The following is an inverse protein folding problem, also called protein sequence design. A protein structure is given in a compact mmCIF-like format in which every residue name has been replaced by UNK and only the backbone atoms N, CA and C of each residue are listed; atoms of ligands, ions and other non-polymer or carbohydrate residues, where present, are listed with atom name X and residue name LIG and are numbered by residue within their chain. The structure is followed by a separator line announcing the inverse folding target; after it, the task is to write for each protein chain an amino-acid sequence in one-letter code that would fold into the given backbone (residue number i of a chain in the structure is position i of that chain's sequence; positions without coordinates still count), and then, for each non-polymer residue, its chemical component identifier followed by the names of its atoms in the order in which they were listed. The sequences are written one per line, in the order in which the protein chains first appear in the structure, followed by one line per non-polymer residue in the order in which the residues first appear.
data_IF_802485870599
#
_entry.id   IF_802485870599
#
_cell.length_a   1.000
_cell.length_b   1.000
_cell.length_c   1.000
_cell.angle_alpha   90.00
_cell.angle_beta   90.00
_cell.angle_gamma   90.00
#
_symmetry.space_group_name_H-M   'P 1'
#
loop_
_entity.id
_entity.type
_entity.pdbx_description
1 polymer ?
#
# COMPACT_ATOMS: atom_id res chain seq x y z
N UNK A 1 -2.95 9.67 10.76
CA UNK A 1 -2.71 10.49 10.60
C UNK A 1 -2.81 11.08 9.16
N UNK A 2 -3.54 12.48 8.96
CA UNK A 2 -4.13 12.55 7.41
C UNK A 2 -3.27 14.10 7.14
N UNK A 3 -2.73 14.29 5.81
CA UNK A 3 -1.73 15.11 4.95
C UNK A 3 -1.90 15.33 3.92
N UNK A 4 -1.55 16.54 3.26
CA UNK A 4 -1.85 16.67 2.01
C UNK A 4 -0.44 17.16 1.59
N UNK A 5 0.15 16.61 0.97
CA UNK A 5 1.58 17.06 0.19
C UNK A 5 1.82 17.10 -1.25
N UNK A 6 2.64 17.38 -1.84
CA UNK A 6 2.92 17.46 -3.67
C UNK A 6 3.17 16.20 -3.45
N UNK A 7 2.93 15.25 -4.48
CA UNK A 7 3.22 14.32 -5.42
C UNK A 7 4.30 14.01 -6.11
N UNK A 8 4.75 12.94 -6.43
CA UNK A 8 5.87 13.31 -7.46
C UNK A 8 7.59 13.25 -6.90
N UNK A 9 7.52 13.23 -6.21
CA UNK A 9 8.54 13.28 -5.25
C UNK A 9 9.14 12.36 -4.14
N UNK A 10 9.99 12.56 -3.46
CA UNK A 10 10.21 11.70 -1.46
C UNK A 10 9.88 13.11 -0.81
N UNK A 11 9.16 12.48 -0.02
CA UNK A 11 8.55 13.19 1.49
C UNK A 11 9.13 12.73 2.97
N UNK A 12 9.79 13.17 3.33
CA UNK A 12 10.67 12.70 4.67
C UNK A 12 9.52 13.36 5.91
N UNK A 13 8.64 12.65 6.83
CA UNK A 13 8.03 12.63 7.75
C UNK A 13 8.83 12.20 9.12
N UNK A 14 8.81 13.26 10.12
CA UNK A 14 9.28 13.69 11.70
C UNK A 14 7.93 13.15 12.41
N UNK A 15 8.54 12.07 13.09
CA UNK A 15 7.59 11.44 13.91
C UNK A 15 7.89 12.00 15.78
N UNK A 16 7.14 12.50 16.59
CA UNK A 16 7.62 12.83 17.75
C UNK A 16 6.61 12.01 18.87
N UNK A 17 6.80 11.76 19.68
CA UNK A 17 6.17 11.36 20.81
C UNK A 17 6.72 10.75 22.03
N UNK A 18 6.53 11.74 23.23
CA UNK A 18 6.66 10.92 24.67
C UNK A 18 6.14 9.94 25.13
N UNK A 19 6.89 8.94 25.41
CA UNK A 19 7.75 9.15 26.09
C UNK A 19 9.16 7.97 24.96
N UNK A 20 8.20 7.98 23.60
CA UNK A 20 9.08 7.09 22.35
C UNK A 20 10.36 8.22 21.83
N UNK A 21 11.26 7.54 20.98
CA UNK A 21 11.96 8.14 20.57
C UNK A 21 11.49 8.67 19.07
N UNK A 22 11.75 9.61 18.60
CA UNK A 22 11.56 10.76 17.39
C UNK A 22 12.12 9.53 16.35
N UNK A 23 11.44 9.51 15.54
CA UNK A 23 11.66 8.91 13.93
C UNK A 23 10.79 9.53 13.16
N UNK A 24 12.23 9.41 11.69
CA UNK A 24 12.37 9.98 10.27
C UNK A 24 11.87 8.73 9.67
N UNK A 25 11.27 9.01 8.92
CA UNK A 25 10.78 8.13 7.49
C UNK A 25 10.73 9.19 6.42
N UNK A 26 11.14 8.30 5.20
CA UNK A 26 11.16 9.39 3.61
C UNK A 26 9.68 8.00 2.95
N UNK A 27 9.29 8.67 2.68
CA UNK A 27 8.53 7.99 1.34
C UNK A 27 8.42 8.35 0.28
N UNK A 28 8.13 7.90 -1.21
CA UNK A 28 7.74 8.16 -2.26
C UNK A 28 6.75 8.10 -2.47
N UNK A 29 6.03 9.56 -2.78
CA UNK A 29 4.33 10.08 -2.95
C UNK A 29 4.17 9.82 -4.57
N UNK A 30 3.12 9.49 -4.90
CA UNK A 30 2.71 8.96 -6.47
C UNK A 30 1.88 10.14 -6.90
N UNK A 31 2.36 10.54 -8.37
CA UNK A 31 1.37 11.78 -8.72
C UNK A 31 -0.19 11.83 -8.16
N UNK A 32 -0.76 12.97 -7.90
CA UNK A 32 -2.02 12.97 -7.63
C UNK A 32 -2.84 11.51 -7.59
N UNK A 33 -2.13 10.41 -6.12
CA UNK A 33 -2.91 9.21 -5.96
C UNK A 33 -2.85 9.27 -4.54
N UNK A 34 -4.08 8.47 -3.80
CA UNK A 34 -3.92 8.52 -1.96
C UNK A 34 -2.62 7.50 -2.20
N UNK A 35 -2.10 7.87 -1.68
CA UNK A 35 -0.82 6.92 -0.94
C UNK A 35 -1.07 6.48 1.04
N UNK A 36 -0.94 5.08 0.91
CA UNK A 36 -0.76 4.32 2.16
C UNK A 36 0.66 4.21 2.69
N UNK A 37 0.59 4.72 3.56
CA UNK A 37 2.02 4.65 4.21
C UNK A 37 1.95 3.55 5.15
N UNK A 38 3.27 2.82 5.26
CA UNK A 38 3.32 1.49 6.27
C UNK A 38 2.88 2.02 7.61
N UNK A 39 2.80 1.17 8.56
CA UNK A 39 2.67 1.27 9.82
C UNK A 39 4.05 1.81 10.52
N UNK A 40 4.15 2.64 11.14
CA UNK A 40 5.02 3.07 12.00
C UNK A 40 5.09 2.77 13.50
N UNK A 41 5.73 1.90 14.05
CA UNK A 41 6.38 1.78 15.25
C UNK A 41 7.31 1.88 15.70
N UNK A 42 6.92 3.04 17.24
CA UNK A 42 7.23 3.58 17.58
C UNK A 42 8.18 2.96 18.63
N UNK A 43 9.61 3.20 19.01
CA UNK A 43 9.83 2.14 20.34
C UNK A 43 11.03 3.11 21.75
N UNK A 44 10.84 2.61 22.42
CA UNK A 44 11.54 3.55 23.69
C UNK A 44 12.96 3.60 24.27
N UNK A 45 13.33 2.43 22.92
CA UNK A 45 14.92 2.19 23.02
C UNK A 45 15.65 2.12 22.08
N UNK A 46 16.48 1.90 21.72
CA UNK A 46 17.15 2.30 20.23
C UNK A 46 17.42 0.66 20.30
N UNK A 47 16.43 -0.26 18.83
CA UNK A 47 16.72 -1.80 18.53
C UNK A 47 18.04 -1.54 17.48
N UNK A 48 19.07 -2.42 17.86
CA UNK A 48 19.91 -2.70 17.10
C UNK A 48 19.36 -3.45 16.08
N UNK A 49 19.74 -3.66 14.90
CA UNK A 49 19.22 -4.24 13.99
C UNK A 49 19.90 -5.73 13.78
N UNK A 50 18.77 -6.58 14.01
CA UNK A 50 19.39 -7.96 13.56
C UNK A 50 20.07 -8.37 12.17
N UNK A 51 21.21 -8.50 11.94
CA UNK A 51 21.94 -8.55 10.63
C UNK A 51 21.77 -10.34 10.17
N UNK A 52 20.27 -10.26 10.08
CA UNK A 52 20.10 -11.94 9.33
C UNK A 52 20.75 -11.65 8.10
N UNK A 53 21.24 -12.73 7.29
CA UNK A 53 21.42 -13.63 5.72
C UNK A 53 20.84 -13.81 5.56
N UNK A 54 20.14 -13.67 4.35
CA UNK A 54 18.76 -14.24 3.50
C UNK A 54 19.61 -15.39 2.54
N UNK A 55 20.32 -15.51 2.50
CA UNK A 55 20.57 -16.78 0.96
C UNK A 55 19.63 -17.66 0.67
N UNK A 56 19.75 -18.13 -0.33
CA UNK A 56 18.69 -19.39 -1.18
C UNK A 56 17.50 -19.43 -0.45
N UNK A 57 16.74 -18.32 -0.11
CA UNK A 57 15.51 -18.62 0.37
C UNK A 57 14.58 -18.29 -0.94
N UNK A 58 13.42 -19.37 -1.39
CA UNK A 58 12.62 -18.70 -1.95
C UNK A 58 11.76 -17.04 -1.83
N UNK A 59 11.74 -16.23 -2.39
CA UNK A 59 10.78 -15.34 -2.91
C UNK A 59 9.50 -15.91 -3.08
N UNK A 60 8.67 -14.70 -2.33
CA UNK A 60 7.35 -14.81 -2.38
C UNK A 60 7.06 -14.75 -4.19
N UNK A 61 6.04 -15.25 -4.64
CA UNK A 61 5.64 -15.45 -5.92
C UNK A 61 3.92 -15.23 -5.77
N UNK A 62 3.21 -14.18 -5.72
CA UNK A 62 2.33 -14.08 -5.53
C UNK A 62 1.19 -14.41 -7.18
N UNK A 63 0.22 -14.87 -7.31
CA UNK A 63 -0.76 -14.46 -8.16
C UNK A 63 -2.08 -13.61 -7.94
N UNK A 64 -2.23 -12.45 -8.39
CA UNK A 64 -3.22 -11.48 -8.22
C UNK A 64 -4.05 -11.29 -9.23
N UNK A 65 -5.34 -11.73 -8.96
CA UNK A 65 -6.19 -12.03 -9.99
C UNK A 65 -7.46 -10.76 -9.50
N UNK A 66 -7.37 -9.87 -9.44
CA UNK A 66 -8.28 -8.72 -9.44
C UNK A 66 -9.82 -9.28 -10.23
N UNK A 67 -10.78 -9.01 -9.74
CA UNK A 67 -12.27 -9.20 -10.38
C UNK A 67 -12.33 -8.39 -11.65
N UNK A 68 -12.91 -8.73 -12.62
CA UNK A 68 -13.09 -8.21 -13.89
C UNK A 68 -14.26 -6.43 -13.87
N UNK A 69 -13.67 -5.65 -14.33
CA UNK A 69 -14.22 -4.39 -14.84
C UNK A 69 -15.20 -5.12 -15.00
N UNK A 70 -16.50 -4.43 -14.45
CA UNK A 70 -18.07 -4.27 -15.75
C UNK A 70 -17.73 -3.68 -16.83
N UNK A 71 -17.76 -4.53 -17.30
CA UNK A 71 -16.96 -3.88 -18.69
C UNK A 71 -18.62 -4.49 -20.00
N UNK A 72 -18.91 -5.78 -19.22
CA UNK A 72 -19.90 -6.46 -20.11
C UNK A 72 -21.50 -5.69 -20.12
N UNK A 73 -22.03 -6.07 -21.07
CA UNK A 73 -23.61 -5.42 -20.96
C UNK A 73 -24.61 -6.19 -22.24
N UNK A 74 -25.59 -6.02 -22.38
CA UNK A 74 -26.80 -6.94 -22.71
C UNK A 74 -26.91 -5.77 -23.76
N UNK A 75 -27.51 -6.43 -25.04
CA UNK A 75 -28.01 -5.88 -25.59
C UNK A 75 -29.87 -5.94 -26.03
N UNK A 76 -30.03 -6.93 -25.50
CA UNK A 76 -31.07 -7.18 -25.32
C UNK A 76 -31.86 -7.57 -23.57
N UNK A 77 -31.33 -6.30 -22.45
CA UNK A 77 -31.73 -6.98 -21.10
C UNK A 77 -32.74 -7.44 -20.55
N UNK A 78 -34.15 -7.25 -21.11
CA UNK A 78 -35.25 -8.36 -21.07
C UNK A 78 -35.48 -9.44 -21.74
N UNK A 79 -35.46 -10.00 -22.41
CA UNK A 79 -34.69 -11.13 -22.85
C UNK A 79 -33.65 -11.92 -21.61
N UNK A 80 -32.38 -11.24 -22.39
CA UNK A 80 -31.00 -12.01 -21.67
C UNK A 80 -30.40 -10.87 -20.72
N UNK A 81 -30.94 -10.91 -19.31
CA UNK A 81 -30.53 -10.09 -17.69
C UNK A 81 -29.31 -10.55 -17.30
N UNK A 82 -29.04 -11.54 -17.66
CA UNK A 82 -27.83 -12.12 -16.53
C UNK A 82 -26.22 -12.40 -17.74
N UNK A 83 -25.23 -11.71 -16.74
CA UNK A 83 -23.99 -11.36 -17.31
C UNK A 83 -22.78 -12.10 -16.89
N UNK A 84 -22.86 -13.70 -16.94
CA UNK A 84 -21.78 -14.34 -16.53
C UNK A 84 -20.45 -13.87 -16.06
N UNK A 85 -20.14 -13.17 -16.76
CA UNK A 85 -18.56 -12.59 -16.53
C UNK A 85 -18.36 -11.94 -15.51
N UNK A 86 -19.25 -11.19 -14.72
CA UNK A 86 -19.42 -9.82 -13.99
C UNK A 86 -20.00 -10.34 -12.40
N UNK A 87 -20.27 -11.90 -12.26
CA UNK A 87 -20.83 -12.15 -11.31
C UNK A 87 -20.00 -12.48 -10.09
#
# INVERSE_FOLDING_TARGET
FDLVANGGGSLTLRFERAPFLSQERTVWLPWNRFYAMDTVVLQTEEKTMARCDLSGFVRPDPVVLPSPLSSFFSSNPSEKHILPESQ
#
